data_IF_025418118041
#
_entry.id   IF_025418118041
#
_cell.length_a   1.000
_cell.length_b   1.000
_cell.length_c   1.000
_cell.angle_alpha   90.00
_cell.angle_beta   90.00
_cell.angle_gamma   90.00
#
_symmetry.space_group_name_H-M   'P 1'
#
loop_
_entity.id
_entity.type
_entity.pdbx_description
1 polymer ?
#
# COMPACT_ATOMS: atom_id res chain seq x y z
N UNK A 1 -60.58 -4.87 20.05
CA UNK A 1 -60.86 -4.27 21.12
C UNK A 1 -60.41 -3.22 21.65
N UNK A 2 -59.69 -1.99 20.79
CA UNK A 2 -60.95 -0.63 20.27
C UNK A 2 -61.13 -0.08 21.51
N UNK A 3 -61.37 1.75 21.15
CA UNK A 3 -61.95 2.80 21.70
C UNK A 3 -60.29 3.41 22.20
N UNK A 4 -60.15 4.90 21.06
CA UNK A 4 -60.85 5.74 20.38
C UNK A 4 -60.99 7.17 20.55
N UNK A 5 -61.14 7.90 19.62
CA UNK A 5 -61.37 8.96 19.04
C UNK A 5 -60.33 10.55 20.00
N UNK A 6 -60.09 11.72 19.46
CA UNK A 6 -60.27 12.03 17.88
C UNK A 6 -60.62 13.88 17.64
N UNK A 7 -60.77 14.06 16.99
CA UNK A 7 -61.20 15.77 16.29
C UNK A 7 -59.68 16.77 16.79
N UNK A 8 -59.71 17.59 15.54
CA UNK A 8 -60.20 17.98 14.58
C UNK A 8 -59.94 19.57 14.17
N UNK A 9 -59.59 20.07 13.56
CA UNK A 9 -59.74 21.59 12.86
C UNK A 9 -59.37 23.07 13.53
N UNK A 10 -58.76 24.22 12.87
CA UNK A 10 -59.09 24.73 11.81
C UNK A 10 -58.28 25.83 11.97
N UNK A 11 -58.05 26.77 10.98
CA UNK A 11 -58.39 28.32 10.35
C UNK A 11 -56.86 28.59 10.41
N UNK A 12 -56.38 29.78 9.55
CA UNK A 12 -55.64 31.19 9.96
C UNK A 12 -55.00 31.36 8.70
N UNK A 13 -55.74 32.40 7.57
CA UNK A 13 -55.19 33.04 6.11
C UNK A 13 -54.73 34.27 6.36
N UNK A 14 -53.96 34.46 5.96
CA UNK A 14 -53.81 35.87 5.96
C UNK A 14 -52.03 36.56 4.94
N UNK A 15 -52.60 36.62 3.61
CA UNK A 15 -52.38 37.70 2.91
C UNK A 15 -50.95 38.97 2.97
N UNK A 16 -50.66 39.72 2.18
CA UNK A 16 -49.47 39.95 1.54
C UNK A 16 -48.52 41.50 1.81
N UNK A 17 -47.55 41.49 1.32
CA UNK A 17 -47.33 42.51 0.20
C UNK A 17 -45.98 43.50 0.88
N UNK A 18 -45.30 43.06 -0.39
CA UNK A 18 -43.70 44.26 -0.93
C UNK A 18 -43.27 45.59 0.21
N UNK A 19 -42.42 45.19 -0.20
CA UNK A 19 -41.37 46.36 -0.31
C UNK A 19 -40.06 46.54 -1.09
N UNK A 20 -40.25 47.07 -1.89
CA UNK A 20 -39.34 47.84 -2.90
C UNK A 20 -38.00 46.94 -4.12
N UNK A 21 -39.01 47.63 -5.27
CA UNK A 21 -38.65 48.16 -6.86
C UNK A 21 -37.18 47.86 -7.01
N UNK A 22 -36.42 47.72 -7.97
CA UNK A 22 -36.10 48.37 -8.88
C UNK A 22 -34.98 48.77 -9.37
N UNK A 23 -33.96 48.93 -10.32
CA UNK A 23 -33.67 48.83 -11.35
C UNK A 23 -31.98 48.37 -11.72
N UNK A 24 -31.68 48.11 -12.88
CA UNK A 24 -30.84 47.89 -14.06
C UNK A 24 -30.25 47.59 -14.53
N UNK A 25 -30.57 45.76 -15.40
CA UNK A 25 -30.76 45.47 -16.54
C UNK A 25 -29.28 45.82 -17.65
N UNK A 26 -29.21 44.82 -18.26
CA UNK A 26 -28.35 44.54 -19.26
C UNK A 26 -26.83 45.31 -19.79
N UNK A 27 -26.26 44.79 -19.64
CA UNK A 27 -24.64 44.41 -20.94
C UNK A 27 -24.43 43.13 -20.51
N UNK A 28 -24.93 42.00 -21.17
CA UNK A 28 -24.70 41.55 -22.83
C UNK A 28 -22.69 41.17 -22.95
N UNK A 29 -22.68 39.90 -23.33
CA UNK A 29 -22.46 38.81 -23.95
C UNK A 29 -20.75 39.02 -24.27
N UNK A 30 -20.23 38.04 -23.79
CA UNK A 30 -18.99 37.51 -24.72
C UNK A 30 -17.76 37.60 -23.60
N UNK A 31 -17.01 36.23 -23.02
CA UNK A 31 -15.73 35.90 -23.70
C UNK A 31 -15.21 34.50 -22.17
N UNK A 32 -15.46 33.40 -23.15
CA UNK A 32 -14.71 32.18 -22.31
C UNK A 32 -15.09 31.66 -21.12
N UNK A 33 -16.17 30.52 -21.21
CA UNK A 33 -15.55 29.12 -21.15
C UNK A 33 -14.45 28.51 -19.42
N UNK A 34 -15.37 28.31 -18.76
CA UNK A 34 -15.66 27.09 -18.83
C UNK A 34 -16.46 25.87 -17.20
N UNK A 35 -17.86 25.70 -18.14
CA UNK A 35 -18.94 25.24 -16.95
C UNK A 35 -17.95 23.63 -16.90
N UNK A 36 -18.15 23.30 -15.45
CA UNK A 36 -19.38 22.76 -15.06
C UNK A 36 -18.97 21.94 -13.46
N UNK A 37 -19.67 21.92 -12.03
CA UNK A 37 -20.00 21.22 -11.26
C UNK A 37 -20.11 19.99 -11.32
N UNK A 38 -20.24 18.86 -10.69
CA UNK A 38 -20.39 18.70 -8.92
C UNK A 38 -20.20 17.26 -8.70
N UNK A 39 -19.40 17.72 -7.57
CA UNK A 39 -18.91 16.19 -6.75
C UNK A 39 -20.29 16.22 -5.46
N UNK A 40 -21.09 15.00 -6.28
CA UNK A 40 -21.69 14.01 -5.07
C UNK A 40 -21.95 12.78 -5.79
N UNK A 41 -20.50 11.88 -5.51
CA UNK A 41 -20.96 10.27 -5.10
C UNK A 41 -20.15 9.54 -4.96
N UNK A 42 -20.71 9.02 -3.68
CA UNK A 42 -20.26 7.58 -2.94
C UNK A 42 -19.36 6.74 -4.07
N UNK A 43 -17.97 6.36 -3.52
CA UNK A 43 -17.39 5.25 -4.34
C UNK A 43 -16.88 4.31 -3.47
N UNK A 44 -17.55 3.42 -3.46
CA UNK A 44 -17.10 1.79 -2.94
C UNK A 44 -15.52 2.30 -3.99
N UNK A 45 -14.94 1.96 -3.09
CA UNK A 45 -13.49 1.54 -3.38
C UNK A 45 -13.66 0.12 -4.13
N UNK A 46 -13.69 0.19 -5.47
CA UNK A 46 -13.82 -1.07 -6.36
C UNK A 46 -12.04 -0.76 -7.08
N UNK A 47 -11.58 -2.47 -6.45
CA UNK A 47 -10.18 -2.66 -6.23
C UNK A 47 -9.48 -2.57 -7.91
N UNK A 48 -8.57 -1.26 -7.36
CA UNK A 48 -7.84 -1.13 -9.05
C UNK A 48 -7.33 -2.05 -8.94
N UNK A 49 -7.53 -2.44 -10.48
CA UNK A 49 -6.91 -3.65 -11.23
C UNK A 49 -5.13 -3.69 -10.82
N UNK A 50 -4.57 -4.48 -10.32
CA UNK A 50 -3.39 -4.66 -10.21
C UNK A 50 -3.23 -5.07 -12.04
N UNK A 51 -2.28 -3.94 -11.78
CA UNK A 51 -1.01 -4.06 -13.36
C UNK A 51 -0.09 -4.96 -12.60
N UNK A 52 -0.40 -6.04 -13.01
CA UNK A 52 0.73 -7.56 -13.03
C UNK A 52 1.19 -7.14 -14.37
N UNK A 53 2.06 -6.20 -14.80
CA UNK A 53 2.86 -6.20 -15.67
C UNK A 53 4.29 -6.98 -15.03
N UNK A 54 4.52 -7.90 -15.89
CA UNK A 54 5.75 -8.86 -15.22
C UNK A 54 7.27 -8.38 -16.27
N UNK A 55 7.46 -7.33 -15.53
CA UNK A 55 8.91 -7.27 -14.90
C UNK A 55 9.44 -8.73 -14.70
N UNK A 56 9.87 -9.01 -15.96
CA UNK A 56 10.77 -10.68 -16.03
C UNK A 56 10.99 -11.03 -13.89
N UNK A 57 9.89 -11.83 -13.37
CA UNK A 57 10.75 -12.11 -12.04
C UNK A 57 11.48 -13.07 -11.87
N UNK A 58 11.90 -14.04 -12.73
CA UNK A 58 13.02 -14.74 -13.07
C UNK A 58 14.22 -14.61 -13.58
N UNK A 59 14.56 -13.01 -13.88
CA UNK A 59 15.68 -12.45 -13.81
C UNK A 59 16.67 -12.28 -12.44
N UNK A 60 18.14 -12.49 -12.65
CA UNK A 60 18.89 -12.12 -11.44
C UNK A 60 18.76 -11.07 -11.08
N UNK A 61 18.64 -10.89 -9.71
CA UNK A 61 18.97 -9.25 -9.48
C UNK A 61 20.27 -8.81 -9.32
N UNK A 62 20.43 -7.47 -9.57
CA UNK A 62 22.00 -6.80 -10.03
C UNK A 62 21.64 -6.00 -8.83
N UNK A 63 20.94 -5.85 -7.77
CA UNK A 63 20.86 -4.67 -6.64
C UNK A 63 20.14 -4.82 -5.54
N UNK A 64 20.30 -4.30 -4.53
CA UNK A 64 20.05 -4.84 -3.00
C UNK A 64 18.51 -3.94 -2.99
N UNK A 65 18.05 -2.94 -3.69
CA UNK A 65 16.85 -2.32 -4.17
C UNK A 65 15.58 -4.07 -4.40
N UNK A 66 16.30 -4.38 -5.93
CA UNK A 66 15.59 -4.99 -6.10
C UNK A 66 15.77 -6.28 -5.13
N UNK A 67 16.41 -7.15 -4.47
CA UNK A 67 16.91 -7.95 -3.70
C UNK A 67 15.20 -7.83 -2.81
N UNK A 68 15.32 -6.53 -1.68
CA UNK A 68 14.25 -6.36 -1.00
C UNK A 68 13.06 -5.92 -1.76
N UNK A 69 13.02 -5.62 -2.72
CA UNK A 69 11.74 -5.55 -3.83
C UNK A 69 11.04 -6.92 -3.74
N UNK A 70 11.96 -7.58 -4.14
CA UNK A 70 11.47 -9.50 -4.84
C UNK A 70 11.34 -10.03 -3.27
N UNK A 71 11.77 -9.68 -2.27
CA UNK A 71 11.69 -10.56 -0.83
C UNK A 71 10.40 -9.96 -0.23
N UNK A 72 9.54 -8.35 -0.57
CA UNK A 72 8.45 -7.88 -0.08
C UNK A 72 7.35 -8.40 -0.84
N UNK A 73 7.68 -8.97 -2.22
CA UNK A 73 6.95 -8.95 -2.94
C UNK A 73 6.66 -10.64 -2.77
N UNK A 74 7.41 -11.71 -2.41
CA UNK A 74 7.24 -12.74 -1.74
C UNK A 74 6.40 -13.17 -0.89
N UNK A 75 7.19 -12.20 0.58
CA UNK A 75 6.07 -11.85 1.28
C UNK A 75 4.54 -11.75 1.22
N UNK A 76 4.34 -10.51 0.31
CA UNK A 76 3.04 -9.95 -0.01
C UNK A 76 1.97 -11.49 -0.24
N UNK A 77 2.71 -12.32 -1.42
CA UNK A 77 2.10 -13.33 -1.99
C UNK A 77 1.95 -14.67 -0.89
N UNK A 78 2.99 -14.90 -0.02
CA UNK A 78 3.22 -15.46 0.93
C UNK A 78 1.89 -15.68 2.15
N UNK A 79 1.65 -14.38 2.12
CA UNK A 79 0.53 -14.07 3.09
C UNK A 79 -0.90 -14.08 2.75
N UNK A 80 -0.87 -14.61 0.99
CA UNK A 80 -2.51 -14.67 0.80
C UNK A 80 -2.06 -15.97 0.20
N UNK A 81 -1.34 -17.19 0.33
CA UNK A 81 -0.63 -18.36 -0.23
C UNK A 81 -0.93 -19.24 0.83
N UNK A 82 -1.39 -20.51 0.54
CA UNK A 82 -1.33 -21.74 1.27
C UNK A 82 -0.16 -22.56 1.94
N UNK A 83 0.81 -21.99 1.33
CA UNK A 83 2.56 -22.31 1.40
C UNK A 83 3.52 -21.57 0.84
N UNK A 84 4.65 -21.47 1.15
CA UNK A 84 5.70 -21.08 0.49
C UNK A 84 6.10 -21.06 -0.86
N UNK A 85 5.98 -22.56 -1.32
CA UNK A 85 6.52 -22.70 -2.78
C UNK A 85 5.49 -22.33 -3.33
N UNK A 86 4.08 -21.87 -3.23
CA UNK A 86 3.31 -21.43 -4.11
C UNK A 86 3.55 -19.76 -4.28
N UNK A 87 3.63 -19.28 -2.84
CA UNK A 87 4.25 -17.89 -3.45
C UNK A 87 5.30 -17.78 -3.97
N UNK A 88 6.33 -18.64 -3.71
CA UNK A 88 7.74 -18.24 -4.50
C UNK A 88 7.62 -18.73 -6.06
N UNK A 89 6.39 -19.76 -6.04
CA UNK A 89 6.56 -19.96 -7.47
C UNK A 89 5.45 -18.49 -8.39
N UNK A 90 4.41 -18.14 -7.41
CA UNK A 90 3.60 -17.37 -8.61
C UNK A 90 4.95 -15.85 -8.51
N UNK A 91 5.33 -15.56 -7.84
CA UNK A 91 6.88 -14.45 -7.88
C UNK A 91 7.75 -14.88 -9.05
N UNK A 92 7.37 -15.70 -9.22
CA UNK A 92 8.59 -16.58 -9.92
C UNK A 92 10.01 -16.61 -9.67
N UNK A 93 10.34 -16.80 -8.63
CA UNK A 93 11.66 -17.11 -7.94
C UNK A 93 11.97 -18.29 -6.78
N UNK A 94 12.97 -18.50 -6.81
CA UNK A 94 13.60 -20.26 -6.63
C UNK A 94 13.90 -20.00 -4.81
N UNK A 95 13.18 -20.67 -4.02
CA UNK A 95 13.33 -20.58 -2.48
C UNK A 95 14.93 -20.67 -2.16
N UNK A 96 16.17 -21.12 -2.82
CA UNK A 96 17.42 -21.03 -2.43
C UNK A 96 17.83 -19.24 -2.86
N UNK A 97 17.36 -18.82 -3.79
CA UNK A 97 17.38 -17.84 -4.25
C UNK A 97 16.69 -16.40 -2.68
N UNK A 98 15.77 -16.51 -2.65
CA UNK A 98 15.39 -16.00 -1.11
C UNK A 98 16.76 -16.34 -0.16
N UNK A 99 16.69 -17.47 -0.06
CA UNK A 99 17.29 -17.62 1.30
C UNK A 99 18.88 -17.32 1.33
N UNK A 100 19.49 -17.04 0.47
CA UNK A 100 20.64 -16.73 0.26
C UNK A 100 20.82 -15.26 0.33
N UNK A 101 19.56 -14.47 0.16
CA UNK A 101 19.25 -13.08 -0.30
C UNK A 101 18.90 -12.32 1.21
N UNK A 102 18.33 -13.41 1.57
CA UNK A 102 17.30 -12.88 3.23
C UNK A 102 17.68 -12.00 4.02
N UNK A 103 19.12 -12.29 4.83
CA UNK A 103 19.77 -11.49 5.43
C UNK A 103 19.96 -9.88 5.17
N UNK A 104 19.60 -9.84 3.71
CA UNK A 104 19.68 -7.89 3.08
C UNK A 104 18.59 -7.88 3.29
N UNK A 105 17.41 -8.20 3.17
CA UNK A 105 16.27 -8.04 3.67
C UNK A 105 15.38 -8.15 4.72
N UNK A 106 15.64 -9.04 5.48
CA UNK A 106 15.69 -9.20 7.11
C UNK A 106 16.26 -7.69 7.99
N UNK A 107 17.74 -7.82 7.44
CA UNK A 107 18.14 -6.16 8.66
C UNK A 107 17.93 -4.92 8.22
N UNK A 108 17.58 -5.05 6.55
CA UNK A 108 16.74 -3.62 6.28
C UNK A 108 15.32 -3.62 6.81
N UNK A 109 14.52 -4.39 6.76
CA UNK A 109 13.20 -4.30 7.82
C UNK A 109 13.32 -4.25 8.84
N UNK A 110 14.07 -4.89 9.61
CA UNK A 110 14.30 -5.02 10.89
C UNK A 110 15.00 -4.39 11.84
N UNK A 111 16.08 -3.53 11.44
CA UNK A 111 17.41 -2.57 11.92
C UNK A 111 17.67 -1.59 10.48
N UNK A 112 16.45 -0.79 10.06
CA UNK A 112 17.30 -0.05 8.71
C UNK A 112 18.16 0.98 9.52
N UNK A 113 18.75 1.24 10.74
CA UNK A 113 19.42 2.09 11.17
C UNK A 113 20.65 1.14 11.27
N UNK A 114 21.04 -0.21 11.45
CA UNK A 114 22.14 -0.89 10.95
C UNK A 114 22.90 -1.34 9.81
N UNK A 115 21.39 -1.48 8.90
CA UNK A 115 21.43 -1.38 7.30
C UNK A 115 22.12 -0.13 6.51
N UNK A 116 21.94 0.82 6.95
CA UNK A 116 22.48 2.16 6.71
C UNK A 116 23.70 2.18 7.37
N UNK A 117 23.94 2.14 8.01
CA UNK A 117 25.55 2.07 8.61
C UNK A 117 26.74 1.16 8.10
N UNK A 118 26.08 0.35 7.42
CA UNK A 118 27.07 -0.61 6.63
C UNK A 118 27.51 0.10 5.52
N UNK A 119 28.88 -0.20 4.97
CA UNK A 119 28.71 0.20 3.51
C UNK A 119 27.94 -0.11 2.50
N UNK A 120 27.86 0.65 1.50
CA UNK A 120 26.39 0.35 0.48
C UNK A 120 27.36 -0.74 -0.43
N UNK A 121 26.56 -1.16 -1.33
CA UNK A 121 26.98 -2.24 -1.94
C UNK A 121 27.18 -1.84 -3.18
N UNK A 122 28.61 -2.35 -3.44
CA UNK A 122 28.87 -1.82 -4.62
C UNK A 122 29.08 -3.33 -6.13
N UNK A 123 28.95 -2.85 -6.90
CA UNK A 123 28.73 -4.45 -8.13
C UNK A 123 30.35 -4.23 -8.42
N UNK A 124 31.36 -4.12 -8.34
CA UNK A 124 32.50 -3.77 -8.79
C UNK A 124 33.24 -4.56 -7.70
N UNK A 125 32.63 -4.25 -6.24
CA UNK A 125 33.36 -4.80 -5.51
C UNK A 125 32.71 -6.39 -5.15
N UNK A 126 31.87 -6.17 -4.77
CA UNK A 126 31.33 -7.57 -4.45
C UNK A 126 30.02 -8.31 -4.94
N UNK A 127 29.23 -9.23 -4.73
CA UNK A 127 28.24 -9.89 -5.62
C UNK A 127 27.37 -10.12 -4.35
N UNK A 128 25.89 -9.80 -4.22
CA UNK A 128 25.21 -9.93 -3.57
C UNK A 128 24.87 -10.57 -2.54
N UNK A 129 25.65 -11.57 -2.53
CA UNK A 129 25.82 -12.81 -1.90
C UNK A 129 26.82 -12.57 -0.62
N UNK A 130 27.48 -12.07 -0.97
CA UNK A 130 29.00 -11.89 -0.03
C UNK A 130 28.33 -10.55 0.76
N UNK A 131 27.81 -9.13 -0.01
CA UNK A 131 26.86 -8.22 1.09
C UNK A 131 25.88 -8.88 1.61
N UNK A 132 24.89 -10.10 1.14
CA UNK A 132 24.00 -10.32 2.62
C UNK A 132 24.84 -11.28 3.86
N UNK A 133 26.04 -11.86 3.15
CA UNK A 133 27.27 -11.94 4.50
C UNK A 133 27.44 -11.33 5.33
N UNK A 134 27.76 -9.81 4.66
CA UNK A 134 28.13 -8.94 5.43
C UNK A 134 26.87 -8.19 6.30
N UNK A 135 25.33 -8.32 5.77
CA UNK A 135 24.58 -8.39 6.42
C UNK A 135 24.06 -9.20 7.95
N UNK A 136 24.68 -10.68 7.09
CA UNK A 136 24.34 -11.53 8.98
C UNK A 136 25.33 -11.21 10.02
N UNK A 137 26.71 -10.84 9.36
CA UNK A 137 27.80 -10.68 10.11
C UNK A 137 27.44 -9.12 11.26
N UNK A 138 26.48 -8.07 10.93
CA UNK A 138 26.47 -7.03 11.06
C UNK A 138 25.49 -7.45 12.00
N UNK A 139 24.53 -8.36 12.08
CA UNK A 139 23.43 -8.68 12.92
C UNK A 139 24.62 -9.09 14.88
N UNK A 140 23.16 -7.93 15.39
CA UNK A 140 23.70 -8.84 16.71
C UNK A 140 22.63 -9.57 17.27
N UNK A 141 22.77 -9.73 18.47
CA UNK A 141 21.52 -11.48 19.38
C UNK A 141 20.30 -10.30 19.27
N UNK A 142 19.84 -9.05 19.57
CA UNK A 142 18.76 -8.38 19.66
C UNK A 142 18.16 -8.71 18.75
N UNK A 143 18.95 -7.83 17.03
CA UNK A 143 18.13 -7.91 16.07
C UNK A 143 17.61 -9.34 15.46
N UNK A 144 19.02 -10.27 16.08
CA UNK A 144 18.31 -11.95 15.40
C UNK A 144 16.75 -12.48 16.33
N UNK A 145 16.96 -11.58 17.29
CA UNK A 145 15.47 -12.42 18.30
C UNK A 145 14.47 -11.48 17.59
N UNK A 146 14.69 -10.31 17.27
CA UNK A 146 13.54 -9.48 16.52
C UNK A 146 12.98 -9.33 15.65
N UNK A 147 14.48 -10.17 14.65
CA UNK A 147 13.71 -11.20 13.16
C UNK A 147 12.66 -12.34 13.63
N UNK A 148 13.69 -12.99 14.58
CA UNK A 148 13.33 -13.91 14.91
C UNK A 148 11.00 -13.95 15.43
N UNK A 149 11.05 -13.32 16.36
CA UNK A 149 9.83 -12.23 16.29
C UNK A 149 9.09 -12.01 15.19
N UNK A 150 9.29 -11.26 14.36
CA UNK A 150 8.81 -10.22 13.04
C UNK A 150 8.57 -11.98 12.18
N UNK A 151 9.17 -12.86 12.02
CA UNK A 151 8.91 -14.22 11.52
C UNK A 151 7.56 -14.57 11.59
N UNK A 152 8.03 -15.14 13.16
CA UNK A 152 6.60 -15.73 13.74
C UNK A 152 5.18 -14.75 13.37
N UNK A 153 5.25 -13.66 13.25
CA UNK A 153 4.51 -12.45 13.49
C UNK A 153 3.92 -12.42 12.00
N UNK A 154 4.78 -12.94 10.88
CA UNK A 154 4.08 -12.92 9.57
C UNK A 154 4.51 -11.54 9.24
N UNK A 155 5.54 -11.02 9.65
CA UNK A 155 6.55 -9.84 8.82
C UNK A 155 7.29 -9.41 8.27
N UNK A 156 7.71 -11.36 8.29
CA UNK A 156 9.36 -11.52 7.62
C UNK A 156 8.67 -12.93 7.27
N UNK A 157 9.32 -13.42 6.05
CA UNK A 157 9.05 -14.47 5.89
C UNK A 157 9.92 -15.94 6.61
N UNK A 158 9.16 -17.16 6.77
CA UNK A 158 9.24 -18.11 7.46
C UNK A 158 10.52 -19.25 6.78
N UNK A 159 11.97 -18.26 6.61
CA UNK A 159 12.93 -18.88 5.65
C UNK A 159 14.11 -19.07 6.29
N UNK A 160 14.74 -19.64 6.38
CA UNK A 160 16.37 -19.88 7.16
C UNK A 160 17.03 -18.80 5.94
N UNK A 161 17.60 -18.05 6.53
CA UNK A 161 18.84 -16.90 5.51
C UNK A 161 20.06 -18.40 5.38
N UNK A 162 20.63 -18.42 4.22
CA UNK A 162 21.62 -19.50 4.34
C UNK A 162 23.18 -18.42 4.39
#
# INVERSE_FOLDING_TARGET
MEAGLGSSTHMGAGFPDEGVVFENSALFESFEEVEIHPLDRHRVMKSSKRSRDGENTRVRMKNVVGVIARYMAALQEFRRSVSMKVAFDRVGVDRNTISRTAAIAELSLAAPEVFHALPPWDEKEETLAHYAHRCRQAMDDTIRAKIKTMKTKGDLLPIVSK
#
